data_IF_646021319381
#
_entry.id   IF_646021319381
#
_cell.length_a   1.000
_cell.length_b   1.000
_cell.length_c   1.000
_cell.angle_alpha   90.00
_cell.angle_beta   90.00
_cell.angle_gamma   90.00
#
_symmetry.space_group_name_H-M   'P 1'
#
loop_
_entity.id
_entity.type
_entity.pdbx_description
1 polymer ?
#
# COMPACT_ATOMS: atom_id res chain seq x y z
N UNK A 1 -11.56 -35.85 5.72
CA UNK A 1 -12.00 -36.11 4.18
C UNK A 1 -11.14 -35.46 3.13
N UNK A 2 -9.95 -35.90 2.31
CA UNK A 2 -9.14 -35.37 1.17
C UNK A 2 -8.88 -33.79 1.28
N UNK A 3 -9.87 -32.84 1.37
CA UNK A 3 -10.02 -31.68 1.10
C UNK A 3 -9.20 -30.85 2.63
N UNK A 4 -10.04 -31.33 3.84
CA UNK A 4 -8.95 -31.02 4.83
C UNK A 4 -7.65 -30.77 5.02
N UNK A 5 -7.26 -32.02 4.62
CA UNK A 5 -5.84 -32.49 4.41
C UNK A 5 -4.87 -31.27 3.73
N UNK A 6 -5.45 -31.80 2.14
CA UNK A 6 -4.99 -30.55 1.03
C UNK A 6 -4.75 -28.78 1.78
N UNK A 7 -5.96 -28.83 3.05
CA UNK A 7 -6.05 -27.22 2.81
C UNK A 7 -5.00 -26.90 4.04
N UNK A 8 -4.47 -27.98 4.63
CA UNK A 8 -2.72 -27.45 5.54
C UNK A 8 -2.23 -27.11 4.92
N UNK A 9 -1.65 -27.55 3.43
CA UNK A 9 -0.82 -27.41 2.67
C UNK A 9 -0.94 -26.68 1.38
N UNK A 10 -2.27 -26.54 1.47
CA UNK A 10 -2.55 -25.40 0.13
C UNK A 10 -2.12 -24.39 0.13
N UNK A 11 -1.08 -23.46 1.00
CA UNK A 11 -0.44 -22.35 0.76
C UNK A 11 1.25 -22.84 0.07
N UNK A 12 1.64 -22.16 -0.73
CA UNK A 12 3.43 -22.19 -1.20
C UNK A 12 4.17 -21.57 -0.02
N UNK A 13 3.79 -20.69 0.62
CA UNK A 13 4.50 -20.22 1.34
C UNK A 13 4.58 -20.87 2.34
N UNK A 14 3.61 -21.78 2.89
CA UNK A 14 3.80 -23.03 4.19
C UNK A 14 3.09 -21.41 5.40
N UNK A 15 2.74 -20.72 5.11
CA UNK A 15 2.18 -19.66 6.25
C UNK A 15 1.03 -19.35 6.54
N UNK A 16 0.29 -19.99 5.95
CA UNK A 16 -1.51 -20.08 5.87
C UNK A 16 -1.87 -21.40 5.52
N UNK A 17 -3.02 -21.78 6.07
CA UNK A 17 -4.01 -22.85 5.34
C UNK A 17 -4.83 -22.23 4.33
N UNK A 18 -6.01 -22.86 3.97
CA UNK A 18 -6.42 -22.75 2.83
C UNK A 18 -7.82 -21.71 3.23
N UNK A 19 -7.93 -21.52 4.80
CA UNK A 19 -8.90 -20.36 5.26
C UNK A 19 -8.21 -19.02 5.50
N UNK A 20 -6.78 -19.29 5.62
CA UNK A 20 -6.22 -17.93 5.96
C UNK A 20 -5.76 -17.38 4.48
N UNK A 21 -5.17 -17.91 3.18
CA UNK A 21 -5.51 -17.57 1.99
C UNK A 21 -6.78 -16.89 1.77
N UNK A 22 -7.92 -17.62 2.00
CA UNK A 22 -9.47 -16.43 1.65
C UNK A 22 -9.11 -15.48 2.76
N UNK A 23 -8.75 -15.10 3.30
CA UNK A 23 -8.90 -13.78 4.96
C UNK A 23 -7.78 -12.90 4.15
N UNK A 24 -6.54 -13.46 3.74
CA UNK A 24 -5.83 -12.43 2.82
C UNK A 24 -6.47 -12.09 1.10
N UNK A 25 -6.97 -12.85 0.73
CA UNK A 25 -7.64 -12.72 -0.50
C UNK A 25 -8.36 -11.92 -0.53
N UNK A 26 -9.07 -11.85 0.72
CA UNK A 26 -10.36 -10.79 1.05
C UNK A 26 -9.96 -9.15 1.57
N UNK A 27 -8.76 -9.28 2.31
CA UNK A 27 -8.58 -8.65 2.54
C UNK A 27 -7.72 -7.24 1.31
N UNK A 28 -7.03 -8.02 0.85
CA UNK A 28 -6.28 -7.62 -0.42
C UNK A 28 -7.36 -6.93 -1.34
N UNK A 29 -8.13 -7.49 -1.81
CA UNK A 29 -9.59 -7.18 -3.04
C UNK A 29 -10.35 -6.21 -1.79
N UNK A 30 -10.48 -5.94 -0.51
CA UNK A 30 -10.65 -4.88 -0.09
C UNK A 30 -10.15 -3.33 -0.49
N UNK A 31 -8.81 -3.68 -0.11
CA UNK A 31 -7.78 -2.60 0.23
C UNK A 31 -6.95 -1.88 -0.76
N UNK A 32 -6.51 -3.10 -2.26
CA UNK A 32 -5.85 -2.88 -2.96
C UNK A 32 -7.15 -2.74 -4.08
N UNK A 33 -8.14 -3.71 -4.21
CA UNK A 33 -9.31 -3.51 -5.19
C UNK A 33 -9.09 -4.88 -5.33
N UNK A 34 -7.90 -5.59 -5.92
CA UNK A 34 -7.64 -6.64 -6.76
C UNK A 34 -6.74 -7.63 -6.09
N UNK A 35 -6.58 -8.42 -6.86
CA UNK A 35 -5.32 -9.69 -6.15
C UNK A 35 -5.41 -11.26 -6.76
N UNK A 36 -3.98 -11.31 -7.29
CA UNK A 36 -3.67 -12.94 -7.93
C UNK A 36 -3.41 -13.95 -7.28
N UNK A 37 -4.60 -15.16 -7.53
CA UNK A 37 -4.00 -16.41 -6.94
C UNK A 37 -3.24 -17.29 -8.13
N UNK A 38 -1.77 -17.45 -7.94
CA UNK A 38 -1.70 -18.39 -8.77
C UNK A 38 -1.35 -19.40 -8.15
N UNK A 39 -1.65 -20.82 -9.53
CA UNK A 39 -1.93 -21.90 -9.26
C UNK A 39 -0.72 -22.64 -9.42
N UNK A 40 0.18 -23.22 -8.25
CA UNK A 40 1.45 -24.22 -8.76
C UNK A 40 0.81 -25.51 -8.99
N UNK A 41 1.23 -26.40 -9.85
CA UNK A 41 1.35 -27.70 -10.28
C UNK A 41 2.24 -28.11 -9.13
N UNK A 42 2.21 -29.51 -8.74
CA UNK A 42 3.23 -30.14 -8.09
C UNK A 42 3.53 -31.46 -8.41
N UNK A 43 4.56 -32.12 -8.30
CA UNK A 43 5.22 -33.18 -8.59
C UNK A 43 4.18 -34.43 -7.52
N UNK A 44 3.38 -35.21 -8.06
CA UNK A 44 2.34 -36.36 -7.14
C UNK A 44 3.28 -36.73 -5.57
N UNK A 45 4.32 -36.72 -5.73
CA UNK A 45 5.17 -37.02 -5.15
C UNK A 45 6.25 -35.82 -3.64
N UNK A 46 5.30 -34.79 -4.07
CA UNK A 46 5.61 -33.83 -3.38
C UNK A 46 4.90 -33.33 -2.52
N UNK A 47 3.05 -33.59 -2.46
CA UNK A 47 2.67 -33.21 -1.67
C UNK A 47 1.57 -34.82 -1.40
N UNK A 48 1.38 -34.78 0.57
CA UNK A 48 0.53 -35.78 1.13
C UNK A 48 -0.85 -36.09 0.13
N UNK A 49 -1.39 -34.74 -0.63
CA UNK A 49 -2.95 -34.95 -0.89
C UNK A 49 -3.13 -34.68 -2.31
N UNK A 50 -3.37 -33.56 -2.49
CA UNK A 50 -3.87 -33.11 -4.00
C UNK A 50 -2.57 -32.20 -4.63
N UNK A 51 -1.68 -32.35 -5.60
CA UNK A 51 -0.67 -31.78 -6.22
C UNK A 51 -1.01 -30.60 -6.94
N UNK A 52 -1.28 -29.48 -5.87
CA UNK A 52 -1.06 -28.39 -6.39
C UNK A 52 -0.99 -27.37 -4.68
N UNK A 53 -0.64 -26.20 -5.13
CA UNK A 53 -0.71 -25.09 -3.97
C UNK A 53 -1.14 -23.89 -4.72
N UNK A 54 -1.32 -22.51 -3.99
CA UNK A 54 -1.82 -21.48 -4.44
C UNK A 54 -0.63 -20.58 -3.67
N UNK A 55 0.11 -19.37 -4.89
CA UNK A 55 0.49 -18.42 -4.31
C UNK A 55 -0.07 -16.97 -4.66
N UNK A 56 -0.24 -16.18 -3.44
CA UNK A 56 -1.12 -14.92 -3.31
C UNK A 56 -0.11 -14.47 -4.01
N UNK A 57 -0.20 -13.23 -4.81
CA UNK A 57 0.20 -12.58 -5.37
C UNK A 57 -0.12 -11.02 -5.42
N UNK A 58 0.11 -9.84 -4.70
CA UNK A 58 0.01 -8.82 -4.77
C UNK A 58 -0.58 -7.91 -5.88
N UNK A 59 -1.26 -6.90 -6.30
CA UNK A 59 -2.05 -6.31 -7.37
C UNK A 59 -0.67 -5.66 -7.90
N UNK A 60 0.64 -5.08 -7.58
CA UNK A 60 2.14 -4.45 -7.80
C UNK A 60 2.66 -5.65 -8.27
N UNK A 61 2.86 -6.68 -8.63
CA UNK A 61 3.14 -7.77 -9.13
C UNK A 61 2.52 -7.67 -10.75
N UNK A 62 1.42 -6.87 -11.12
CA UNK A 62 1.51 -6.85 -12.34
C UNK A 62 1.58 -5.04 -12.59
N UNK A 63 2.39 -4.68 -13.62
CA UNK A 63 2.64 -3.77 -14.14
C UNK A 63 1.07 -2.91 -14.26
N UNK A 64 0.60 -2.03 -14.01
CA UNK A 64 -0.51 -1.33 -14.59
C UNK A 64 -0.17 -0.24 -16.03
N UNK A 65 1.42 0.08 -16.26
CA UNK A 65 1.74 0.80 -17.10
C UNK A 65 2.40 0.10 -18.38
N UNK A 66 2.38 -1.27 -18.07
CA UNK A 66 2.60 -2.41 -19.23
C UNK A 66 1.60 -2.09 -20.36
N UNK A 67 1.37 -1.64 -21.68
CA UNK A 67 0.66 -2.01 -22.51
C UNK A 67 1.23 -1.96 -23.92
N UNK A 68 1.35 -3.07 -24.99
CA UNK A 68 2.01 -3.33 -25.97
C UNK A 68 1.41 -4.24 -26.70
N UNK A 69 1.59 -3.81 -28.32
CA UNK A 69 0.57 -4.65 -29.33
C UNK A 69 1.70 -5.49 -29.37
N UNK A 70 1.39 -6.85 -29.53
CA UNK A 70 2.11 -8.05 -29.96
C UNK A 70 1.70 -8.59 -31.55
N UNK A 71 1.98 -9.34 -31.82
CA UNK A 71 2.25 -9.57 -33.52
C UNK A 71 0.68 -10.98 -33.45
N UNK A 72 -0.35 -10.87 -34.41
CA UNK A 72 -1.29 -11.25 -34.49
C UNK A 72 -2.18 -10.96 -34.06
N UNK A 73 -2.26 -9.23 -33.71
CA UNK A 73 -3.88 -8.98 -33.41
C UNK A 73 -3.77 -8.96 -31.78
N UNK A 74 -2.96 -9.92 -31.07
CA UNK A 74 -2.83 -9.59 -29.37
C UNK A 74 -2.12 -8.72 -29.01
N UNK A 75 -2.50 -8.10 -27.55
CA UNK A 75 -2.32 -6.79 -27.26
C UNK A 75 -2.01 -7.36 -25.91
N UNK A 76 -1.13 -6.49 -25.35
CA UNK A 76 -0.63 -6.12 -23.65
C UNK A 76 -1.60 -4.59 -23.05
N UNK A 77 -2.49 -5.38 -22.06
CA UNK A 77 -3.17 -4.16 -21.67
C UNK A 77 -2.98 -4.19 -19.95
N UNK A 78 -2.62 -3.09 -19.74
CA UNK A 78 -1.97 -2.82 -18.20
C UNK A 78 -1.56 -4.56 -17.45
N UNK A 79 -0.76 -5.28 -18.39
CA UNK A 79 -0.15 -6.26 -18.24
C UNK A 79 -0.81 -7.96 -18.05
N UNK A 80 -1.77 -7.33 -18.61
CA UNK A 80 -2.89 -8.75 -18.98
C UNK A 80 -2.75 -8.79 -20.53
N UNK A 81 -2.67 -9.72 -21.19
CA UNK A 81 -1.77 -10.47 -22.80
C UNK A 81 -3.35 -10.57 -23.11
N UNK A 82 -3.92 -10.20 -24.22
CA UNK A 82 -5.42 -10.02 -24.95
C UNK A 82 -4.93 -11.02 -25.92
N UNK A 83 -5.68 -12.08 -26.47
CA UNK A 83 -6.57 -12.34 -28.17
C UNK A 83 -6.80 -11.19 -28.67
N UNK A 84 -7.00 -11.39 -29.81
CA UNK A 84 -7.63 -10.35 -31.14
C UNK A 84 -9.34 -10.28 -30.71
N UNK A 85 -10.03 -11.24 -30.06
CA UNK A 85 -11.10 -11.23 -29.73
C UNK A 85 -11.39 -10.83 -28.30
N UNK A 86 -10.08 -10.42 -27.77
CA UNK A 86 -10.89 -9.75 -25.88
C UNK A 86 -10.34 -10.67 -24.92
N UNK A 87 -10.45 -12.08 -25.32
CA UNK A 87 -10.18 -12.76 -24.52
C UNK A 87 -8.61 -12.95 -23.68
N UNK A 88 -8.44 -13.41 -22.10
CA UNK A 88 -7.03 -12.99 -21.54
C UNK A 88 -6.29 -14.72 -21.83
N UNK A 89 -5.11 -14.23 -22.13
CA UNK A 89 -4.25 -15.59 -22.58
C UNK A 89 -3.20 -15.66 -21.59
N UNK A 90 -2.50 -14.54 -21.39
CA UNK A 90 -1.36 -14.66 -19.45
C UNK A 90 -1.59 -13.56 -19.21
N UNK A 91 -0.76 -13.72 -17.94
CA UNK A 91 -0.59 -12.11 -17.27
C UNK A 91 0.81 -12.18 -17.04
N UNK A 92 1.59 -10.84 -17.41
CA UNK A 92 2.94 -10.77 -17.42
C UNK A 92 3.41 -9.86 -15.91
N UNK A 93 3.97 -11.24 -15.04
CA UNK A 93 3.95 -10.98 -13.54
C UNK A 93 5.35 -10.17 -13.45
N UNK A 94 5.66 -9.54 -12.54
CA UNK A 94 7.21 -9.44 -11.91
C UNK A 94 7.81 -10.31 -11.52
N UNK A 95 9.43 -10.88 -11.86
CA UNK A 95 9.85 -11.96 -11.39
C UNK A 95 9.79 -11.82 -9.57
N UNK A 96 10.32 -10.62 -9.49
CA UNK A 96 10.41 -9.95 -7.91
C UNK A 96 9.89 -8.96 -7.64
N UNK A 97 9.29 -8.67 -6.29
CA UNK A 97 8.29 -7.57 -6.34
C UNK A 97 8.92 -6.26 -6.60
N UNK A 98 8.59 -5.57 -7.02
CA UNK A 98 9.13 -4.14 -7.03
C UNK A 98 9.52 -3.56 -6.10
N UNK A 99 8.78 -3.46 -4.73
CA UNK A 99 9.39 -2.87 -3.62
C UNK A 99 10.64 -3.55 -3.25
N UNK A 100 11.16 -4.82 -3.44
CA UNK A 100 11.52 -5.93 -2.77
C UNK A 100 13.27 -5.09 -2.94
N UNK A 101 13.72 -5.17 -1.67
CA UNK A 101 14.97 -4.82 -1.72
C UNK A 101 15.91 -5.75 -2.74
N UNK A 102 16.51 -5.07 -3.37
CA UNK A 102 18.05 -5.42 -4.57
C UNK A 102 18.37 -6.74 -3.38
N UNK A 103 18.65 -8.18 -3.69
CA UNK A 103 19.12 -9.07 -3.20
C UNK A 103 20.52 -8.91 -2.92
N UNK A 104 21.16 -9.34 -1.90
CA UNK A 104 22.68 -8.64 -1.92
C UNK A 104 23.76 -9.65 -2.84
N UNK A 105 23.92 -9.21 -4.22
CA UNK A 105 24.82 -9.99 -4.99
C UNK A 105 23.86 -9.92 -6.25
N UNK A 106 23.06 -9.43 -6.41
CA UNK A 106 21.85 -10.16 -7.62
C UNK A 106 22.59 -8.87 -8.68
N UNK A 107 22.73 -9.58 -9.65
CA UNK A 107 23.54 -8.96 -10.90
C UNK A 107 22.61 -9.22 -11.98
N UNK A 108 20.70 -9.50 -11.86
CA UNK A 108 19.95 -9.57 -12.91
C UNK A 108 19.07 -8.36 -13.15
N UNK A 109 18.16 -8.49 -13.87
CA UNK A 109 17.30 -7.14 -13.99
C UNK A 109 16.08 -7.45 -13.28
N UNK A 110 16.03 -6.25 -12.48
CA UNK A 110 15.00 -6.36 -11.24
C UNK A 110 13.84 -6.17 -12.01
N UNK A 111 13.32 -5.88 -12.98
CA UNK A 111 12.42 -5.41 -14.04
C UNK A 111 12.54 -6.57 -14.87
N UNK A 112 12.71 -7.89 -14.52
CA UNK A 112 12.26 -9.00 -15.59
C UNK A 112 10.32 -9.50 -15.30
N UNK A 113 10.13 -9.88 -16.54
CA UNK A 113 8.95 -10.01 -16.01
C UNK A 113 8.50 -11.25 -16.47
N UNK A 114 7.74 -12.22 -15.94
CA UNK A 114 7.49 -13.94 -16.29
C UNK A 114 5.90 -13.89 -16.89
N UNK A 115 5.85 -14.08 -18.24
CA UNK A 115 4.74 -14.93 -18.67
C UNK A 115 3.97 -15.76 -17.86
N UNK A 116 2.70 -15.78 -17.33
CA UNK A 116 1.64 -16.75 -17.25
C UNK A 116 0.70 -16.99 -17.71
N UNK A 117 0.35 -18.02 -18.14
CA UNK A 117 -0.80 -18.53 -18.79
C UNK A 117 -2.27 -18.35 -17.87
N UNK A 118 -3.08 -17.80 -18.49
CA UNK A 118 -4.48 -17.14 -17.68
C UNK A 118 -5.22 -18.50 -17.02
N UNK A 119 -4.82 -19.65 -17.41
CA UNK A 119 -5.27 -20.74 -16.85
C UNK A 119 -5.29 -21.55 -15.32
N UNK A 120 -3.83 -20.78 -14.84
CA UNK A 120 -2.82 -21.03 -14.36
C UNK A 120 -3.61 -19.91 -12.91
N UNK A 121 -3.62 -18.63 -13.72
CA UNK A 121 -4.01 -17.55 -12.58
C UNK A 121 -5.71 -17.11 -12.01
N UNK A 122 -5.74 -17.19 -11.14
CA UNK A 122 -7.58 -16.38 -10.61
C UNK A 122 -6.70 -15.36 -10.33
N UNK A 123 -8.01 -14.69 -11.08
CA UNK A 123 -7.89 -12.76 -11.25
C UNK A 123 -9.15 -12.61 -10.20
N UNK A 124 -8.82 -12.41 -8.93
CA UNK A 124 -10.21 -11.87 -8.14
C UNK A 124 -9.88 -10.39 -8.07
N UNK A 125 -11.08 -9.82 -8.32
CA UNK A 125 -11.19 -8.02 -9.10
C UNK A 125 -12.69 -8.23 -8.53
N UNK A 126 -12.82 -6.40 -7.92
CA UNK A 126 -13.80 -6.28 -7.33
C UNK A 126 -14.39 -4.79 -8.70
N UNK A 127 -14.93 -6.03 -9.63
CA UNK A 127 -15.72 -5.24 -10.59
C UNK A 127 -16.77 -4.37 -10.67
N UNK A 128 -16.65 -2.71 -10.53
CA UNK A 128 -17.79 -1.68 -10.81
C UNK A 128 -18.00 -1.44 -12.07
N UNK A 129 -17.52 -1.67 -13.01
CA UNK A 129 -17.62 -0.65 -14.27
C UNK A 129 -17.67 -1.92 -15.22
N UNK A 130 -18.62 -1.87 -15.79
CA UNK A 130 -18.82 -2.75 -17.60
C UNK A 130 -17.50 -2.93 -18.42
N UNK A 131 -16.19 -3.59 -18.75
CA UNK A 131 -15.16 -3.92 -19.21
C UNK A 131 -14.09 -3.49 -18.68
N UNK A 132 -14.17 -3.07 -17.10
CA UNK A 132 -12.86 -3.18 -15.97
C UNK A 132 -11.73 -4.00 -15.95
N UNK A 133 -10.53 -3.80 -16.31
CA UNK A 133 -9.70 -4.83 -16.32
C UNK A 133 -8.70 -5.14 -15.33
N UNK A 134 -8.83 -3.94 -14.54
CA UNK A 134 -8.01 -3.79 -12.69
C UNK A 134 -8.96 -3.42 -11.94
N UNK A 135 -9.08 -3.72 -10.51
CA UNK A 135 -9.66 -3.82 -9.58
C UNK A 135 -9.68 -2.08 -9.36
N UNK A 136 -10.63 -1.73 -8.55
CA UNK A 136 -9.93 -0.43 -7.29
C UNK A 136 -10.31 -0.27 -6.70
N UNK A 137 -9.77 -0.27 -5.76
CA UNK A 137 -9.62 0.09 -4.12
C UNK A 137 -11.10 0.16 -3.57
N UNK A 138 -11.14 -0.03 -2.57
CA UNK A 138 -12.89 0.17 -1.86
C UNK A 138 -12.01 1.50 -1.00
N UNK A 139 -11.52 1.64 -0.27
CA UNK A 139 -10.97 2.64 0.50
C UNK A 139 -10.32 4.14 -0.50
N UNK A 140 -10.67 4.04 -1.57
CA UNK A 140 -9.78 4.73 -2.52
C UNK A 140 -10.90 6.30 -2.65
N UNK A 141 -12.15 6.12 -2.38
CA UNK A 141 -13.22 6.78 -2.14
C UNK A 141 -13.05 7.69 -0.94
N UNK A 142 -12.45 7.21 0.12
CA UNK A 142 -12.09 8.30 1.56
C UNK A 142 -10.64 8.59 1.74
N UNK A 143 -10.07 8.48 0.84
CA UNK A 143 -8.80 8.55 1.05
C UNK A 143 -8.09 10.30 0.84
N UNK A 144 -9.18 10.86 0.32
CA UNK A 144 -9.42 12.43 0.06
C UNK A 144 -9.63 13.17 1.31
N UNK A 145 -10.93 12.51 1.80
CA UNK A 145 -11.22 12.78 3.45
C UNK A 145 -10.30 12.95 4.45
N UNK A 146 -9.75 11.47 4.46
CA UNK A 146 -8.71 11.29 5.65
C UNK A 146 -7.42 12.04 5.51
N UNK A 147 -7.16 12.48 3.99
CA UNK A 147 -5.62 13.35 3.87
C UNK A 147 -6.56 15.31 4.71
N UNK A 148 -7.32 14.80 4.29
CA UNK A 148 -7.92 16.15 4.37
C UNK A 148 -8.38 16.45 6.37
N UNK A 149 -8.36 15.42 6.65
CA UNK A 149 -9.00 15.12 8.09
C UNK A 149 -6.80 15.79 8.89
N UNK A 150 -5.70 15.16 8.32
CA UNK A 150 -4.33 15.04 8.63
C UNK A 150 -4.22 16.68 8.81
N UNK A 151 -4.42 16.92 7.68
CA UNK A 151 -3.91 18.59 7.47
C UNK A 151 -5.10 19.66 8.69
N UNK A 152 -5.93 19.00 8.64
CA UNK A 152 -6.73 20.04 9.60
C UNK A 152 -6.20 19.73 11.06
N UNK A 153 -5.98 18.07 11.44
CA UNK A 153 -4.79 18.47 12.78
C UNK A 153 -3.69 18.70 12.84
N UNK A 154 -3.12 18.90 11.69
CA UNK A 154 -1.97 19.57 11.69
C UNK A 154 -2.10 21.10 11.49
N UNK A 155 -2.87 21.85 11.55
CA UNK A 155 -3.57 23.07 11.58
C UNK A 155 -3.93 23.42 12.84
N UNK A 156 -4.51 22.33 13.53
CA UNK A 156 -5.30 22.90 15.27
C UNK A 156 -4.08 22.37 15.92
N UNK A 157 -3.11 21.76 16.01
CA UNK A 157 -2.02 21.36 16.25
C UNK A 157 -0.81 22.92 16.27
N UNK A 158 -0.82 23.23 15.15
CA UNK A 158 -0.06 24.84 14.65
C UNK A 158 -0.41 26.00 16.03
N UNK A 159 -2.07 25.79 15.76
CA UNK A 159 -3.11 26.72 16.64
C UNK A 159 -2.41 26.82 17.80
N UNK A 160 -2.42 25.92 18.66
CA UNK A 160 -2.42 25.60 19.78
C UNK A 160 -1.22 25.99 20.03
N UNK A 161 0.02 25.63 19.56
CA UNK A 161 1.35 25.43 19.47
C UNK A 161 1.49 27.33 19.38
N UNK A 162 0.80 27.94 18.72
CA UNK A 162 0.84 29.54 18.56
C UNK A 162 0.43 30.17 20.04
N UNK A 163 -0.59 29.58 20.24
CA UNK A 163 -1.29 30.30 21.33
C UNK A 163 -1.17 30.04 22.22
N UNK A 164 -0.14 29.15 22.62
CA UNK A 164 0.71 28.81 23.88
C UNK A 164 1.82 30.05 23.74
N UNK A 165 2.56 30.83 22.79
CA UNK A 165 3.36 31.15 22.61
C UNK A 165 2.91 33.00 23.07
N UNK A 166 1.70 33.56 22.50
CA UNK A 166 0.79 34.28 23.29
C UNK A 166 -0.05 34.40 24.39
N UNK A 167 0.71 34.20 25.39
CA UNK A 167 -0.05 33.46 26.88
C UNK A 167 0.16 34.88 27.91
N UNK A 168 0.42 36.07 27.63
CA UNK A 168 0.65 37.22 28.42
C UNK A 168 0.76 38.14 27.88
N UNK A 169 -0.06 39.52 27.87
CA UNK A 169 0.12 41.08 27.51
C UNK A 169 -0.19 41.83 28.89
N UNK A 170 0.25 41.74 29.63
CA UNK A 170 0.27 43.39 30.83
C UNK A 170 0.07 44.45 29.77
N UNK A 171 -0.98 44.94 29.94
CA UNK A 171 -1.52 46.63 29.55
C UNK A 171 -1.15 47.27 30.83
N UNK A 172 -0.04 48.02 30.90
CA UNK A 172 0.19 48.85 32.63
C UNK A 172 -0.72 50.09 31.55
N UNK A 173 -1.83 50.54 33.16
CA UNK A 173 -2.35 52.13 33.01
C UNK A 173 -1.64 52.80 32.82
N UNK A 174 -2.08 54.09 31.77
CA UNK A 174 -0.88 54.75 31.58
C UNK A 174 -0.32 55.97 32.36
N UNK A 175 0.70 55.52 33.09
CA UNK A 175 1.82 56.66 33.65
C UNK A 175 3.25 56.81 32.92
N UNK A 176 3.63 57.94 32.39
CA UNK A 176 4.73 57.91 31.40
C UNK A 176 6.20 57.56 32.55
N UNK A 177 7.00 56.36 32.52
CA UNK A 177 7.96 56.94 33.22
C UNK A 177 9.01 58.01 33.17
N UNK A 178 8.62 58.52 34.67
CA UNK A 178 9.89 58.71 34.87
C UNK A 178 11.54 58.37 34.95
N UNK A 179 12.04 59.09 34.61
CA UNK A 179 13.60 57.97 34.28
C UNK A 179 14.27 58.48 35.81
N UNK A 180 13.81 59.40 36.79
CA UNK A 180 14.49 59.87 38.08
C UNK A 180 14.14 59.80 39.32
N UNK A 181 13.77 58.25 39.73
CA UNK A 181 13.58 57.43 40.95
C UNK A 181 14.26 56.38 40.95
N UNK A 182 15.26 55.93 40.60
CA UNK A 182 16.28 54.76 40.83
C UNK A 182 17.62 54.84 41.13
N UNK A 183 17.94 56.67 41.40
CA UNK A 183 19.35 57.17 41.74
C UNK A 183 19.69 57.64 42.96
N UNK A 184 18.62 57.89 43.87
CA UNK A 184 18.54 58.71 45.34
C UNK A 184 18.20 57.27 46.36
N UNK A 185 17.59 55.76 46.64
CA UNK A 185 17.77 55.23 47.34
C UNK A 185 18.79 54.32 47.57
N UNK A 186 19.84 54.16 46.92
CA UNK A 186 20.86 53.69 47.11
C UNK A 186 21.81 54.59 47.73
N UNK A 187 22.10 55.22 48.02
CA UNK A 187 23.58 56.38 48.35
C UNK A 187 23.14 56.99 49.72
N UNK A 188 22.14 56.62 50.15
CA UNK A 188 21.55 56.73 52.24
C UNK A 188 22.22 55.79 53.06
N UNK A 189 22.43 54.28 52.35
CA UNK A 189 22.47 53.13 52.87
C UNK A 189 24.26 52.63 53.25
N UNK A 190 24.76 53.95 52.99
CA UNK A 190 26.98 54.01 52.99
C UNK A 190 27.21 55.00 54.00
N UNK A 191 26.26 55.26 55.31
CA UNK A 191 27.05 56.32 56.05
C UNK A 191 25.93 55.98 57.36
N UNK A 192 26.17 55.04 58.02
CA UNK A 192 26.51 54.63 59.09
C UNK A 192 27.36 53.18 59.33
#
# INVERSE_FOLDING_TARGET
MIFYRWSEEADIDGLHDYYGIQEMVAREVFLCGEVFVRIHARHPDDMWTVPFQLQVMPAEMLDLSYDMPLTGGRYIRAGIEFDSNGRRLAYHFWRYHPDDAVPIGFTGNLRERVRVPAEEVIHVLEAREGGQIRGVPRVARILVKIFKMEFYDDAELERKGTTALFAGFTKGRGEPPSILTMTTRMIRRLRR
#
